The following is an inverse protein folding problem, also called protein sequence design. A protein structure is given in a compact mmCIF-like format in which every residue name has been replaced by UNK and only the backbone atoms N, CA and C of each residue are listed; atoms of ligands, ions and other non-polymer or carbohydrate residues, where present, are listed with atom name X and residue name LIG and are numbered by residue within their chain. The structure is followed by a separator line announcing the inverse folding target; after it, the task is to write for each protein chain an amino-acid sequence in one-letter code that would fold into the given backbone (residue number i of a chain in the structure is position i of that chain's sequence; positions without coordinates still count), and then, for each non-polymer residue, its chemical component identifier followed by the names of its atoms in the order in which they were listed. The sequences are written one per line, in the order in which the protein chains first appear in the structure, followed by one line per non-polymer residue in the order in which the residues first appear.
data_IF_985787776011
#
_entry.id   IF_985787776011
#
_cell.length_a   1.000
_cell.length_b   1.000
_cell.length_c   1.000
_cell.angle_alpha   90.00
_cell.angle_beta   90.00
_cell.angle_gamma   90.00
#
_symmetry.space_group_name_H-M   'P 1'
#
loop_
_entity.id
_entity.type
_entity.pdbx_description
1 polymer ?
#
# COMPACT_ATOMS: atom_id res chain seq x y z
N UNK A 1 65.71 -65.31 -24.21
CA UNK A 1 65.11 -66.23 -23.50
C UNK A 1 64.11 -64.96 -22.10
N UNK A 2 63.02 -65.27 -21.58
CA UNK A 2 61.91 -64.45 -21.46
C UNK A 2 62.14 -63.98 -20.30
N UNK A 3 61.74 -62.70 -20.44
CA UNK A 3 61.09 -61.29 -19.39
C UNK A 3 59.81 -62.16 -19.36
N UNK A 4 59.43 -62.12 -18.32
CA UNK A 4 58.03 -62.96 -17.02
C UNK A 4 57.51 -61.03 -17.29
N UNK A 5 56.06 -61.31 -18.17
CA UNK A 5 55.17 -60.23 -17.82
C UNK A 5 54.89 -59.90 -16.45
N UNK A 6 54.48 -58.87 -15.80
CA UNK A 6 54.34 -58.30 -14.49
C UNK A 6 53.23 -57.50 -14.46
N UNK A 7 52.41 -58.04 -15.84
CA UNK A 7 50.80 -57.03 -15.71
C UNK A 7 49.71 -57.52 -16.01
N UNK A 8 49.39 -58.90 -14.63
CA UNK A 8 48.19 -59.26 -14.53
C UNK A 8 47.95 -59.12 -12.79
N UNK A 9 47.73 -58.13 -12.24
CA UNK A 9 47.15 -58.13 -10.97
C UNK A 9 46.23 -57.14 -10.33
N UNK A 10 45.28 -56.34 -11.54
CA UNK A 10 44.69 -55.30 -10.93
C UNK A 10 43.62 -54.62 -11.65
N UNK A 11 42.58 -55.83 -12.57
CA UNK A 11 41.49 -55.51 -12.92
C UNK A 11 40.29 -56.44 -12.28
N UNK A 12 40.07 -55.75 -11.01
CA UNK A 12 38.39 -56.07 -10.14
C UNK A 12 37.61 -56.17 -11.40
N UNK A 13 37.00 -57.46 -10.81
CA UNK A 13 35.63 -57.37 -12.02
C UNK A 13 34.29 -56.62 -12.08
N UNK A 14 33.91 -56.15 -13.19
CA UNK A 14 32.84 -55.41 -12.85
C UNK A 14 31.51 -55.49 -12.37
N UNK A 15 31.19 -54.79 -11.44
CA UNK A 15 30.04 -55.10 -10.23
C UNK A 15 28.91 -55.63 -10.90
N UNK A 16 28.69 -56.86 -10.24
CA UNK A 16 27.54 -57.48 -10.90
C UNK A 16 26.16 -56.86 -11.48
N UNK A 17 25.40 -57.44 -11.82
CA UNK A 17 24.62 -56.32 -12.88
C UNK A 17 23.24 -56.13 -11.64
N UNK A 18 23.43 -57.01 -10.13
CA UNK A 18 22.54 -56.80 -9.27
C UNK A 18 23.09 -56.29 -8.46
N UNK A 19 23.82 -55.96 -8.07
CA UNK A 19 24.99 -55.14 -7.20
C UNK A 19 24.56 -53.43 -7.56
N UNK A 20 24.63 -53.23 -8.84
CA UNK A 20 24.12 -52.20 -9.34
C UNK A 20 22.74 -51.69 -9.34
N UNK A 21 21.67 -52.39 -9.63
CA UNK A 21 20.35 -52.21 -8.93
C UNK A 21 20.24 -52.59 -7.37
N UNK A 22 20.87 -53.10 -6.70
CA UNK A 22 20.87 -52.53 -5.12
C UNK A 22 21.56 -51.47 -4.48
N UNK A 23 22.35 -50.81 -5.73
CA UNK A 23 22.93 -49.39 -5.19
C UNK A 23 22.08 -48.47 -5.54
N UNK A 24 21.04 -48.65 -6.52
CA UNK A 24 20.40 -47.46 -7.28
C UNK A 24 19.27 -47.24 -6.59
N UNK A 25 18.78 -48.68 -6.08
CA UNK A 25 17.09 -48.98 -5.15
C UNK A 25 17.63 -48.19 -3.39
N UNK A 26 19.14 -48.44 -3.30
CA UNK A 26 19.03 -48.08 -2.02
C UNK A 26 19.59 -46.29 -1.74
N UNK A 27 19.80 -45.99 -2.98
CA UNK A 27 20.11 -44.42 -3.46
C UNK A 27 18.45 -43.59 -3.80
N UNK A 28 17.58 -44.51 -4.45
CA UNK A 28 16.56 -43.84 -4.74
C UNK A 28 15.35 -43.92 -3.06
N UNK A 29 15.79 -44.57 -2.64
CA UNK A 29 15.02 -44.74 -1.69
C UNK A 29 15.87 -43.84 -0.09
N UNK A 30 16.84 -43.60 0.12
CA UNK A 30 17.49 -42.34 0.79
C UNK A 30 17.00 -41.14 0.32
N UNK A 31 17.23 -40.90 -0.86
CA UNK A 31 16.94 -39.47 -1.75
C UNK A 31 15.26 -39.57 -1.20
N UNK A 32 13.99 -40.78 -1.42
CA UNK A 32 12.23 -40.56 -1.17
C UNK A 32 12.61 -40.34 0.13
N UNK A 33 13.21 -41.05 1.28
CA UNK A 33 13.39 -40.50 2.76
C UNK A 33 13.71 -39.18 3.17
N UNK A 34 14.57 -38.75 2.46
CA UNK A 34 15.17 -37.35 2.98
C UNK A 34 14.73 -36.38 2.11
N UNK A 35 13.64 -36.40 1.03
CA UNK A 35 12.89 -35.48 0.46
C UNK A 35 11.54 -36.08 1.36
N UNK A 36 10.84 -36.68 1.73
CA UNK A 36 10.02 -36.75 2.98
C UNK A 36 10.18 -36.37 3.76
N UNK A 37 11.00 -36.44 4.49
CA UNK A 37 12.23 -36.11 5.64
C UNK A 37 12.04 -34.44 5.80
N UNK A 38 12.44 -33.54 4.87
CA UNK A 38 12.54 -32.37 4.10
C UNK A 38 11.22 -31.71 4.34
N UNK A 39 10.09 -32.51 3.41
CA UNK A 39 8.49 -31.82 3.33
C UNK A 39 8.07 -32.13 4.73
N UNK A 40 8.19 -33.15 5.65
CA UNK A 40 7.93 -33.12 7.05
C UNK A 40 8.27 -32.05 7.90
N UNK A 41 9.56 -31.66 8.04
CA UNK A 41 10.25 -30.86 8.91
C UNK A 41 9.62 -29.28 8.41
N UNK A 42 9.61 -29.04 7.26
CA UNK A 42 9.33 -27.75 6.81
C UNK A 42 7.81 -27.49 6.82
N UNK A 43 7.01 -28.57 6.99
CA UNK A 43 5.56 -28.05 6.92
C UNK A 43 5.53 -27.91 8.79
N UNK A 44 6.34 -28.91 9.43
CA UNK A 44 6.16 -28.68 11.17
C UNK A 44 6.55 -27.34 11.54
N UNK A 45 7.78 -26.82 10.89
CA UNK A 45 8.22 -25.18 11.38
C UNK A 45 7.51 -24.26 10.56
N UNK A 46 6.54 -23.95 9.66
CA UNK A 46 6.05 -23.61 9.45
C UNK A 46 4.97 -22.87 10.45
N UNK A 47 4.03 -24.15 10.58
CA UNK A 47 2.79 -24.52 11.27
C UNK A 47 2.77 -23.90 13.13
N UNK A 48 4.50 -24.36 13.23
CA UNK A 48 4.75 -23.54 14.82
C UNK A 48 5.21 -21.95 14.93
N UNK A 49 5.19 -21.81 13.59
CA UNK A 49 5.66 -20.05 13.54
C UNK A 49 3.83 -18.93 13.50
N UNK A 50 3.09 -19.87 12.59
CA UNK A 50 1.69 -19.46 12.88
C UNK A 50 1.01 -20.06 14.04
N UNK A 51 1.20 -20.88 14.08
CA UNK A 51 0.95 -21.29 16.01
C UNK A 51 1.27 -19.96 17.06
N UNK A 52 2.59 -19.78 17.23
CA UNK A 52 3.10 -18.73 17.36
C UNK A 52 2.69 -17.22 17.59
N UNK A 53 2.37 -16.91 16.37
CA UNK A 53 2.15 -15.58 15.78
C UNK A 53 0.61 -15.12 16.43
N UNK A 54 -0.20 -16.16 16.00
CA UNK A 54 -1.51 -16.32 16.73
C UNK A 54 -1.93 -16.13 18.25
N UNK A 55 -0.76 -17.17 19.28
CA UNK A 55 -1.05 -16.66 20.40
C UNK A 55 -0.27 -15.55 21.17
N UNK A 56 0.88 -15.22 20.28
CA UNK A 56 1.21 -13.74 20.81
C UNK A 56 -0.10 -13.03 20.45
N UNK A 57 -0.62 -12.74 19.55
CA UNK A 57 -1.82 -11.69 18.88
C UNK A 57 -3.24 -12.02 19.76
N UNK A 58 -3.88 -13.32 20.04
CA UNK A 58 -5.14 -13.90 20.65
C UNK A 58 -4.89 -13.07 22.40
N UNK A 59 -5.99 -12.40 22.85
CA UNK A 59 -5.89 -11.91 24.30
C UNK A 59 -6.76 -12.79 24.69
N UNK A 60 -6.37 -14.28 25.38
CA UNK A 60 -7.37 -15.25 26.10
C UNK A 60 -8.08 -15.30 26.96
N UNK A 61 -7.72 -13.49 27.97
CA UNK A 61 -8.41 -12.88 28.71
C UNK A 61 -9.78 -12.12 27.93
N UNK A 62 -9.99 -12.12 27.26
CA UNK A 62 -11.17 -11.63 26.53
C UNK A 62 -12.10 -12.61 25.84
N UNK A 63 -13.83 -12.25 26.27
CA UNK A 63 -14.53 -13.38 25.75
C UNK A 63 -14.59 -12.91 24.35
N UNK A 64 -14.15 -14.14 23.08
CA UNK A 64 -15.11 -13.79 21.62
C UNK A 64 -16.07 -13.80 21.64
N UNK A 65 -17.37 -13.72 22.11
CA UNK A 65 -18.50 -13.60 22.06
C UNK A 65 -18.80 -11.83 21.91
N UNK A 66 -18.03 -11.15 23.16
CA UNK A 66 -18.27 -9.55 23.11
C UNK A 66 -17.69 -9.17 22.13
N UNK A 67 -16.22 -8.87 21.96
CA UNK A 67 -15.61 -8.25 20.89
C UNK A 67 -14.55 -9.05 20.24
N UNK A 68 -14.59 -9.40 19.07
CA UNK A 68 -14.17 -10.76 18.25
C UNK A 68 -12.59 -10.11 18.19
N UNK A 69 -12.64 -8.53 17.57
CA UNK A 69 -11.99 -8.01 17.28
C UNK A 69 -10.56 -7.82 19.07
N UNK A 70 -11.27 -7.08 19.76
CA UNK A 70 -10.66 -7.34 20.71
C UNK A 70 -9.64 -8.11 20.82
N UNK A 71 -10.43 -9.58 21.30
CA UNK A 71 -9.83 -11.11 21.35
C UNK A 71 -9.07 -11.00 20.30
N UNK A 72 -8.93 -11.07 19.22
CA UNK A 72 -7.87 -11.54 18.15
C UNK A 72 -6.79 -10.72 18.49
N UNK A 73 -6.68 -9.15 18.53
CA UNK A 73 -5.99 -8.45 18.06
C UNK A 73 -5.41 -7.27 19.33
N UNK A 74 -5.76 -7.40 20.26
CA UNK A 74 -5.67 -6.53 21.38
C UNK A 74 -3.98 -6.76 22.18
N UNK A 75 -3.46 -7.71 22.08
CA UNK A 75 -2.26 -8.12 22.30
C UNK A 75 -1.12 -8.01 20.94
N UNK A 76 -1.47 -7.93 19.58
CA UNK A 76 -0.76 -7.34 18.69
C UNK A 76 -0.58 -5.96 18.94
N UNK A 77 -1.68 -5.37 19.12
CA UNK A 77 -2.43 -3.47 19.29
C UNK A 77 -1.12 -2.90 20.68
N UNK A 78 -1.10 -3.61 21.56
CA UNK A 78 -0.44 -3.29 22.74
C UNK A 78 0.89 -3.45 22.73
N UNK A 79 1.47 -4.18 21.64
CA UNK A 79 3.06 -4.43 21.49
C UNK A 79 3.36 -3.69 20.10
N UNK A 80 2.56 -3.33 19.37
CA UNK A 80 3.16 -2.49 17.92
C UNK A 80 2.27 -1.82 17.99
N UNK A 81 2.67 -0.40 18.73
CA UNK A 81 2.29 0.93 18.09
C UNK A 81 2.84 1.64 17.28
N UNK A 82 1.44 2.79 16.50
CA UNK A 82 1.94 3.35 15.20
C UNK A 82 2.94 4.50 15.63
N UNK A 83 4.18 4.14 14.78
CA UNK A 83 5.24 5.50 15.22
C UNK A 83 4.81 6.73 14.60
N UNK A 84 5.15 7.93 15.35
CA UNK A 84 5.12 9.43 15.20
C UNK A 84 4.83 9.79 13.23
N UNK A 85 5.46 8.93 12.33
CA UNK A 85 5.98 9.50 11.12
C UNK A 85 4.75 8.35 10.03
N UNK A 86 4.02 8.04 10.69
CA UNK A 86 3.21 6.80 10.02
C UNK A 86 1.76 7.00 10.44
N UNK A 87 0.80 7.10 9.68
CA UNK A 87 -0.65 7.33 9.72
C UNK A 87 -1.53 5.64 10.32
N UNK A 88 -1.05 4.44 9.99
CA UNK A 88 -1.18 3.36 10.83
C UNK A 88 -0.20 2.38 10.87
N UNK A 89 -0.53 1.33 12.05
CA UNK A 89 0.36 -0.14 11.68
C UNK A 89 -0.99 -1.55 11.64
N UNK A 90 -0.49 -2.03 11.14
CA UNK A 90 -1.28 -3.29 10.25
C UNK A 90 -0.26 -4.67 10.07
N UNK A 91 -0.85 -5.36 9.87
CA UNK A 91 0.48 -7.17 9.11
C UNK A 91 0.21 -6.67 8.17
N UNK A 92 -0.76 -5.93 7.21
CA UNK A 92 -0.61 -5.85 5.95
C UNK A 92 0.86 -4.42 5.58
N UNK A 93 1.02 -3.26 6.45
CA UNK A 93 2.03 -2.55 6.49
C UNK A 93 3.52 -3.16 7.31
N UNK A 94 3.50 -3.90 7.87
CA UNK A 94 4.62 -5.21 8.47
C UNK A 94 4.95 -5.88 6.75
N UNK A 95 4.55 -6.08 6.68
CA UNK A 95 4.37 -7.20 5.22
C UNK A 95 5.05 -6.43 4.27
N UNK A 96 4.20 -5.15 3.82
CA UNK A 96 4.65 -4.37 2.89
C UNK A 96 5.97 -3.68 3.19
N UNK A 97 6.25 -3.39 4.23
CA UNK A 97 7.46 -2.94 4.81
C UNK A 97 9.13 -4.20 4.79
N UNK A 98 8.61 -5.52 4.43
CA UNK A 98 9.44 -6.38 4.45
C UNK A 98 10.07 -6.22 3.43
N UNK A 99 8.71 -6.56 2.28
CA UNK A 99 9.10 -6.99 0.94
C UNK A 99 9.45 -5.42 0.39
N UNK A 100 9.12 -4.58 0.21
CA UNK A 100 10.08 -3.07 0.74
C UNK A 100 11.38 -2.87 0.65
N UNK A 101 11.76 -3.54 1.52
CA UNK A 101 13.87 -3.82 2.30
C UNK A 101 14.15 -4.82 1.42
N UNK A 102 13.74 -5.79 1.00
CA UNK A 102 14.05 -7.07 -0.01
C UNK A 102 13.96 -6.04 -1.61
N UNK A 103 13.05 -5.57 -1.57
CA UNK A 103 13.16 -4.86 -3.17
C UNK A 103 14.17 -4.03 -3.04
N UNK A 104 14.73 -3.10 -2.18
CA UNK A 104 15.70 -2.46 -1.80
C UNK A 104 17.01 -2.62 -1.84
N UNK A 105 16.75 -4.02 -1.11
CA UNK A 105 18.06 -5.32 -1.48
C UNK A 105 18.17 -5.25 -3.01
N UNK A 106 17.69 -5.64 -3.12
CA UNK A 106 17.84 -6.08 -5.04
C UNK A 106 17.99 -5.04 -5.59
N UNK A 107 17.68 -3.79 -5.66
CA UNK A 107 17.83 -2.88 -6.09
C UNK A 107 19.17 -2.25 -6.09
N UNK A 108 19.66 -2.12 -4.80
CA UNK A 108 20.98 -1.61 -4.33
C UNK A 108 22.17 -2.54 -4.88
N UNK A 109 22.36 -3.10 -4.90
CA UNK A 109 23.05 -4.25 -5.34
C UNK A 109 23.32 -4.63 -7.17
N UNK A 110 22.02 -3.81 -7.41
CA UNK A 110 22.07 -3.88 -8.98
C UNK A 110 23.22 -3.22 -9.65
N UNK A 111 24.07 -3.69 -10.46
CA UNK A 111 25.35 -2.79 -11.36
C UNK A 111 24.51 -2.36 -12.56
N UNK A 112 24.53 -0.72 -12.47
CA UNK A 112 24.38 -0.21 -13.34
C UNK A 112 25.13 -0.05 -14.42
N UNK A 113 24.80 -0.44 -15.99
CA UNK A 113 26.18 -0.58 -17.36
C UNK A 113 25.49 0.53 -18.30
N UNK A 114 26.16 1.47 -18.53
CA UNK A 114 25.63 2.55 -20.00
C UNK A 114 25.22 1.58 -20.97
N UNK A 115 25.70 0.56 -21.63
CA UNK A 115 25.37 -0.03 -22.86
C UNK A 115 24.09 -0.63 -22.83
N UNK A 116 23.36 -1.13 -22.08
CA UNK A 116 22.09 -2.10 -22.47
C UNK A 116 21.57 -1.71 -20.80
N UNK A 117 20.49 -1.28 -20.86
CA UNK A 117 19.88 -1.38 -19.31
C UNK A 117 18.53 -2.00 -19.22
N UNK A 118 18.67 -3.51 -18.41
CA UNK A 118 17.54 -4.19 -18.44
C UNK A 118 16.49 -3.46 -17.20
N UNK A 119 15.31 -4.49 -17.10
CA UNK A 119 14.37 -3.21 -16.45
C UNK A 119 14.34 -3.34 -15.27
N UNK A 120 15.46 -4.04 -14.62
CA UNK A 120 16.02 -3.67 -13.35
C UNK A 120 16.96 -3.15 -13.55
N UNK A 121 18.05 -2.48 -14.19
CA UNK A 121 18.96 -1.82 -14.14
C UNK A 121 18.52 -0.61 -13.91
N UNK A 122 17.08 -0.49 -14.65
CA UNK A 122 16.16 1.04 -14.79
C UNK A 122 15.78 1.61 -13.81
N UNK A 123 14.80 0.50 -12.80
CA UNK A 123 14.53 0.80 -11.50
C UNK A 123 15.63 0.92 -10.69
N UNK A 124 16.73 0.19 -10.48
CA UNK A 124 17.93 0.40 -9.68
C UNK A 124 18.56 2.22 -9.66
N UNK A 125 18.78 2.72 -11.39
CA UNK A 125 19.03 3.60 -11.58
C UNK A 125 17.98 4.80 -11.38
N UNK A 126 17.11 4.84 -11.61
CA UNK A 126 15.79 5.19 -11.10
C UNK A 126 15.39 5.49 -9.41
N UNK A 127 15.92 4.40 -8.57
CA UNK A 127 16.20 4.44 -7.30
C UNK A 127 16.92 5.58 -6.85
N UNK A 128 18.56 4.82 -7.54
CA UNK A 128 19.48 5.75 -7.06
C UNK A 128 19.67 7.23 -7.10
N UNK A 129 18.52 7.98 -8.19
CA UNK A 129 18.40 9.44 -8.80
C UNK A 129 17.32 10.12 -7.58
N UNK A 130 16.70 8.89 -6.95
CA UNK A 130 15.61 9.43 -5.73
C UNK A 130 15.97 9.70 -4.59
N UNK A 131 16.70 8.67 -4.49
CA UNK A 131 17.61 9.16 -3.31
C UNK A 131 18.87 9.27 -2.46
N UNK A 132 19.67 10.00 -4.06
CA UNK A 132 20.13 10.94 -3.84
C UNK A 132 20.07 12.57 -3.53
N UNK A 133 19.90 12.10 -2.21
CA UNK A 133 19.58 14.11 -1.25
C UNK A 133 20.61 15.23 -1.93
N UNK A 134 22.00 14.80 -2.22
CA UNK A 134 22.86 15.58 -2.91
C UNK A 134 22.47 16.54 -4.03
N UNK A 135 22.61 15.41 -4.93
CA UNK A 135 21.92 15.54 -6.32
C UNK A 135 20.63 16.56 -6.06
N UNK A 136 19.78 15.83 -6.01
CA UNK A 136 18.45 16.58 -5.37
C UNK A 136 18.71 18.21 -5.00
N UNK A 137 19.19 18.27 -3.63
CA UNK A 137 19.26 19.36 -3.26
C UNK A 137 19.96 20.98 -4.21
N UNK A 138 20.95 20.10 -4.62
CA UNK A 138 21.92 20.79 -5.75
C UNK A 138 20.98 21.81 -6.77
N UNK A 139 20.12 20.48 -7.10
CA UNK A 139 19.53 21.07 -8.40
C UNK A 139 18.49 21.85 -7.72
N UNK A 140 17.73 21.86 -7.08
CA UNK A 140 16.66 22.62 -6.33
C UNK A 140 15.15 22.84 -7.17
N UNK A 141 15.09 23.33 -7.20
CA UNK A 141 13.72 24.22 -7.82
C UNK A 141 13.89 23.94 -9.37
N UNK A 142 15.16 23.90 -9.92
CA UNK A 142 15.47 24.42 -11.34
C UNK A 142 14.64 23.69 -12.11
N UNK A 143 15.05 22.07 -12.04
CA UNK A 143 13.81 21.28 -12.93
C UNK A 143 12.34 21.48 -12.96
N UNK A 144 12.25 21.75 -11.96
CA UNK A 144 10.64 22.00 -11.85
C UNK A 144 9.83 23.37 -12.88
N UNK A 145 11.09 24.38 -12.68
CA UNK A 145 10.68 25.52 -13.04
C UNK A 145 11.28 25.58 -14.60
N UNK A 146 12.05 24.49 -14.73
CA UNK A 146 12.15 24.56 -16.53
C UNK A 146 11.37 23.69 -17.51
N UNK A 147 10.75 22.96 -16.92
CA UNK A 147 9.52 21.73 -16.87
C UNK A 147 8.61 22.98 -17.18
N UNK A 148 7.51 23.97 -16.27
CA UNK A 148 6.40 25.04 -16.23
C UNK A 148 6.96 26.11 -17.34
N UNK A 149 8.52 26.08 -17.11
CA UNK A 149 9.00 27.25 -18.82
C UNK A 149 8.40 27.10 -20.23
N UNK A 150 8.54 25.49 -20.01
CA UNK A 150 8.75 24.62 -21.08
C UNK A 150 6.78 24.76 -21.89
N UNK A 151 6.11 24.35 -20.86
CA UNK A 151 4.69 24.49 -20.82
C UNK A 151 4.00 25.86 -20.56
N UNK A 152 4.88 26.84 -21.07
CA UNK A 152 3.83 28.30 -20.90
C UNK A 152 3.59 28.82 -19.74
N UNK A 153 4.32 27.62 -18.26
CA UNK A 153 3.53 28.46 -17.18
C UNK A 153 5.20 28.89 -16.53
N UNK A 154 5.93 30.02 -16.84
CA UNK A 154 6.51 30.67 -16.58
C UNK A 154 6.12 31.56 -15.25
N UNK A 155 6.88 31.62 -14.03
CA UNK A 155 6.30 32.29 -12.78
C UNK A 155 5.50 31.93 -11.96
N UNK A 156 4.81 30.82 -12.21
CA UNK A 156 3.69 29.54 -11.38
C UNK A 156 4.42 29.10 -10.48
N UNK A 157 4.10 29.31 -9.26
CA UNK A 157 2.72 29.58 -8.90
C UNK A 157 2.28 31.13 -8.48
N UNK A 158 3.13 31.99 -8.10
CA UNK A 158 3.24 33.43 -7.97
C UNK A 158 3.11 34.44 -9.26
N UNK A 159 3.14 34.08 -10.24
CA UNK A 159 2.76 34.73 -11.41
C UNK A 159 2.29 34.37 -12.20
N UNK A 160 1.24 34.29 -13.24
CA UNK A 160 1.29 33.75 -14.47
C UNK A 160 1.45 34.73 -15.79
N UNK A 161 1.75 34.30 -16.35
CA UNK A 161 2.36 35.12 -17.83
C UNK A 161 1.27 35.70 -18.68
N UNK A 162 1.49 36.71 -19.30
CA UNK A 162 0.87 37.88 -19.74
C UNK A 162 -0.33 37.46 -20.95
N UNK A 163 0.59 36.45 -21.58
CA UNK A 163 -0.60 35.15 -22.68
C UNK A 163 -0.35 34.24 -21.94
N UNK A 164 -1.24 33.29 -21.24
CA UNK A 164 -0.89 32.21 -20.37
C UNK A 164 -1.71 31.07 -21.75
N UNK A 165 -1.01 30.17 -21.90
CA UNK A 165 -1.63 28.78 -22.52
C UNK A 165 -3.10 29.00 -22.54
N UNK A 166 -4.07 28.31 -24.06
CA UNK A 166 -5.70 28.48 -23.89
C UNK A 166 -5.74 26.97 -22.67
N UNK A 167 -6.33 27.09 -22.25
CA UNK A 167 -6.69 25.88 -20.36
C UNK A 167 -6.97 24.96 -21.16
N UNK A 168 -7.49 24.17 -21.93
CA UNK A 168 -8.05 23.09 -22.56
C UNK A 168 -6.47 22.25 -23.10
N UNK A 169 -6.23 23.27 -24.13
CA UNK A 169 -4.29 23.04 -25.02
C UNK A 169 -3.56 22.34 -23.64
N UNK A 170 -3.78 23.37 -22.97
CA UNK A 170 -2.57 23.39 -21.46
C UNK A 170 -2.64 21.99 -20.89
N UNK A 171 -3.89 21.56 -20.48
CA UNK A 171 -4.91 20.78 -19.58
C UNK A 171 -4.25 19.07 -20.35
N UNK A 172 -4.44 19.48 -21.59
CA UNK A 172 -4.27 18.13 -22.54
C UNK A 172 -2.85 17.85 -22.76
N UNK A 173 -1.64 18.86 -22.41
CA UNK A 173 -0.58 18.62 -22.75
C UNK A 173 -0.01 18.08 -21.36
N UNK A 174 -0.47 18.89 -20.24
CA UNK A 174 -0.31 18.83 -19.35
C UNK A 174 -0.62 16.86 -18.58
N UNK A 175 -1.41 16.10 -19.05
CA UNK A 175 -2.40 15.12 -19.41
C UNK A 175 -1.58 13.80 -20.43
N UNK A 176 -0.92 13.75 -21.41
CA UNK A 176 -0.55 13.45 -22.54
C UNK A 176 0.88 13.23 -21.89
N UNK A 177 1.90 14.37 -22.01
CA UNK A 177 3.07 14.12 -21.72
C UNK A 177 3.77 13.92 -19.83
N UNK A 178 2.93 14.22 -19.26
CA UNK A 178 3.09 14.53 -17.77
C UNK A 178 2.74 13.52 -16.76
N UNK A 179 0.93 13.06 -17.16
CA UNK A 179 0.55 12.37 -16.92
C UNK A 179 0.07 12.93 -15.52
N UNK A 180 -0.50 14.55 -15.73
CA UNK A 180 -0.48 15.33 -14.87
C UNK A 180 -2.38 15.97 -15.10
N UNK A 181 -2.92 14.98 -14.58
CA UNK A 181 -4.54 15.20 -14.78
C UNK A 181 -5.92 16.17 -13.64
N UNK A 182 -5.09 17.52 -14.08
CA UNK A 182 -5.47 18.51 -12.96
C UNK A 182 -7.05 18.69 -12.53
N UNK A 183 -7.79 18.39 -13.97
CA UNK A 183 -9.45 18.84 -13.82
C UNK A 183 -10.33 17.57 -13.42
N UNK A 184 -9.77 16.41 -14.64
CA UNK A 184 -10.56 15.46 -14.35
C UNK A 184 -9.45 14.21 -14.78
N UNK A 185 -10.36 13.27 -14.61
CA UNK A 185 -9.21 11.84 -14.36
C UNK A 185 -10.08 11.07 -15.89
N UNK A 186 -8.74 10.90 -16.54
CA UNK A 186 -9.04 10.40 -17.92
C UNK A 186 -8.42 8.69 -18.04
N UNK A 187 -8.82 7.73 -18.37
CA UNK A 187 -8.44 6.35 -18.09
C UNK A 187 -9.24 5.68 -19.09
N UNK A 188 -8.69 4.72 -19.56
CA UNK A 188 -8.87 3.38 -20.32
C UNK A 188 -9.27 2.11 -19.50
N UNK A 189 -10.31 2.09 -20.09
CA UNK A 189 -10.99 0.29 -18.90
C UNK A 189 -11.53 -0.30 -19.76
N UNK A 190 -11.70 -1.72 -19.34
CA UNK A 190 -12.35 -2.22 -19.66
C UNK A 190 -14.25 -1.76 -19.96
N UNK A 191 -14.63 -2.14 -21.05
CA UNK A 191 -15.81 -1.92 -21.01
C UNK A 191 -17.22 -2.68 -20.02
N UNK A 192 -17.88 -2.15 -19.37
CA UNK A 192 -18.28 -2.71 -17.70
C UNK A 192 -19.66 -3.95 -18.84
N UNK A 193 -20.13 -3.94 -19.97
CA UNK A 193 -20.99 -4.85 -20.60
C UNK A 193 -20.21 -5.84 -21.70
N UNK A 194 -19.08 -5.34 -21.99
CA UNK A 194 -17.90 -6.43 -23.06
C UNK A 194 -16.82 -6.03 -22.67
N UNK A 195 -16.37 -7.08 -22.19
CA UNK A 195 -15.35 -7.64 -21.91
C UNK A 195 -14.12 -7.50 -23.17
N UNK A 196 -14.23 -7.78 -23.70
CA UNK A 196 -13.72 -7.39 -25.09
C UNK A 196 -13.39 -6.33 -26.05
N UNK A 197 -14.16 -5.44 -25.03
CA UNK A 197 -13.73 -3.55 -25.57
C UNK A 197 -13.47 -2.67 -24.73
N UNK A 198 -12.63 -1.75 -24.80
CA UNK A 198 -12.15 -0.38 -24.48
C UNK A 198 -12.61 0.43 -24.22
N UNK A 199 -13.07 1.39 -23.20
CA UNK A 199 -13.33 2.60 -23.26
C UNK A 199 -12.94 3.54 -22.99
N UNK A 200 -12.62 4.75 -23.04
CA UNK A 200 -11.90 6.09 -22.10
C UNK A 200 -13.67 6.19 -21.25
N UNK A 201 -12.97 6.39 -19.94
CA UNK A 201 -14.03 6.75 -18.97
C UNK A 201 -12.99 8.06 -18.21
N UNK A 202 -14.48 9.47 -18.18
CA UNK A 202 -13.84 10.39 -17.92
C UNK A 202 -14.73 10.69 -16.08
N UNK A 203 -13.70 10.78 -15.30
CA UNK A 203 -14.43 10.51 -13.93
C UNK A 203 -14.01 11.84 -13.47
N UNK A 204 -14.92 12.61 -12.54
CA UNK A 204 -14.52 14.03 -11.75
C UNK A 204 -13.15 13.49 -11.04
N UNK A 205 -12.36 15.04 -10.64
CA UNK A 205 -11.17 14.58 -9.94
C UNK A 205 -11.65 14.71 -8.65
N UNK A 206 -11.67 14.20 -7.30
CA UNK A 206 -11.78 14.46 -6.07
C UNK A 206 -10.82 15.46 -5.87
N UNK A 207 -11.35 16.72 -5.83
CA UNK A 207 -10.20 17.97 -5.61
C UNK A 207 -9.70 17.58 -4.18
N UNK A 208 -8.74 17.93 -4.17
CA UNK A 208 -7.87 18.13 -2.39
C UNK A 208 -8.44 19.04 -1.31
N UNK A 209 -9.54 19.60 -2.09
CA UNK A 209 -10.76 20.83 -1.13
C UNK A 209 -12.11 19.76 -1.60
N UNK A 210 -12.83 19.17 -0.40
CA UNK A 210 -14.23 19.01 -0.58
C UNK A 210 -14.51 19.72 -1.03
N UNK A 211 -15.95 19.56 -1.71
CA UNK A 211 -17.39 20.50 -2.47
C UNK A 211 -17.68 20.96 -1.36
N UNK A 212 -17.59 20.62 0.24
CA UNK A 212 -18.37 21.02 1.29
C UNK A 212 -17.05 22.08 2.16
N UNK A 213 -15.78 21.91 1.45
CA UNK A 213 -14.47 22.79 2.10
C UNK A 213 -14.57 24.04 1.24
N UNK A 214 -14.93 23.64 -0.67
CA UNK A 214 -15.17 24.52 -1.05
C UNK A 214 -16.11 25.95 -1.31
N UNK A 215 -17.10 25.12 -0.61
CA UNK A 215 -18.59 25.77 -0.33
C UNK A 215 -18.39 26.54 1.41
N UNK A 216 -18.07 25.93 2.14
CA UNK A 216 -17.24 26.67 3.25
C UNK A 216 -16.00 27.97 2.86
N UNK A 217 -15.46 27.67 1.89
CA UNK A 217 -14.62 28.84 1.71
C UNK A 217 -15.08 29.68 0.68
N UNK A 218 -16.03 29.45 -0.37
CA UNK A 218 -16.46 30.75 -0.52
C UNK A 218 -17.95 31.31 0.54
N UNK A 219 -18.52 30.36 1.47
CA UNK A 219 -19.33 30.85 2.17
C UNK A 219 -18.17 31.85 3.29
N UNK A 220 -17.21 31.43 4.00
CA UNK A 220 -16.38 31.93 4.35
C UNK A 220 -15.51 32.97 3.89
N UNK A 221 -15.96 33.52 2.78
CA UNK A 221 -15.09 34.99 1.71
C UNK A 221 -16.61 35.51 2.01
N UNK A 222 -17.30 35.23 1.43
CA UNK A 222 -18.67 35.68 1.60
C UNK A 222 -19.09 36.49 2.74
N UNK A 223 -19.08 35.36 4.23
CA UNK A 223 -19.49 35.74 5.50
C UNK A 223 -17.90 37.16 6.01
N UNK A 224 -16.73 36.51 5.59
CA UNK A 224 -15.94 37.47 5.90
C UNK A 224 -16.34 38.93 5.42
N UNK A 225 -16.13 38.75 4.16
CA UNK A 225 -16.18 39.93 3.09
C UNK A 225 -17.67 41.18 3.98
N UNK A 226 -19.22 40.35 3.98
CA UNK A 226 -20.50 41.24 4.88
C UNK A 226 -20.23 41.28 6.37
N UNK A 227 -19.30 40.53 7.40
CA UNK A 227 -18.82 40.99 8.93
C UNK A 227 -17.97 41.75 8.68
N UNK A 228 -16.89 41.57 7.94
CA UNK A 228 -15.67 43.03 8.04
C UNK A 228 -16.37 44.23 7.72
N UNK A 229 -17.52 44.63 6.80
CA UNK A 229 -18.67 45.92 6.52
C UNK A 229 -18.87 46.30 7.46
N UNK A 230 -19.75 45.01 8.17
CA UNK A 230 -20.87 45.26 9.29
C UNK A 230 -20.46 45.45 10.50
N UNK A 231 -19.27 44.72 11.31
CA UNK A 231 -18.64 44.62 12.29
C UNK A 231 -17.80 46.34 12.16
N UNK A 232 -16.73 46.65 10.94
CA UNK A 232 -16.55 48.10 11.28
C UNK A 232 -17.30 49.16 10.77
N UNK A 233 -18.94 48.95 10.38
CA UNK A 233 -19.59 49.73 10.74
C UNK A 233 -20.45 49.99 12.40
N UNK A 234 -20.23 49.01 13.35
CA UNK A 234 -20.83 48.71 14.37
C UNK A 234 -19.62 49.35 15.28
N UNK A 235 -18.82 49.05 15.33
CA UNK A 235 -17.69 48.54 16.18
C UNK A 235 -16.56 48.82 15.64
N UNK A 236 -16.17 50.44 15.80
CA UNK A 236 -15.04 50.82 15.14
C UNK A 236 -13.33 50.73 15.27
N UNK A 237 -13.36 49.89 16.49
CA UNK A 237 -12.07 49.53 17.26
C UNK A 237 -11.67 47.70 17.42
N UNK A 238 -11.99 47.18 16.59
CA UNK A 238 -12.14 45.87 16.93
C UNK A 238 -11.22 45.54 15.93
N UNK A 239 -9.88 45.11 16.66
CA UNK A 239 -8.83 44.34 15.70
C UNK A 239 -8.99 42.97 15.10
N UNK A 240 -9.38 42.88 13.44
CA UNK A 240 -10.14 41.60 12.99
C UNK A 240 -9.13 40.41 13.19
N UNK A 241 -7.60 40.90 13.42
CA UNK A 241 -6.82 40.01 13.25
C UNK A 241 -6.79 38.79 14.51
N UNK A 242 -7.55 39.52 15.49
CA UNK A 242 -7.47 38.17 16.79
C UNK A 242 -8.96 37.55 16.73
N UNK A 243 -9.71 38.05 15.77
CA UNK A 243 -11.14 37.12 15.89
C UNK A 243 -10.68 36.05 14.68
N UNK A 244 -9.97 36.20 13.55
CA UNK A 244 -9.34 35.39 12.88
C UNK A 244 -8.51 33.99 14.00
N UNK A 245 -7.83 34.41 14.61
CA UNK A 245 -6.65 33.49 15.08
C UNK A 245 -7.80 32.35 16.10
N UNK A 246 -8.76 33.13 16.75
CA UNK A 246 -9.46 32.21 17.92
C UNK A 246 -10.42 31.13 16.69
N UNK A 247 -11.05 31.33 15.55
CA UNK A 247 -11.46 30.54 14.21
C UNK A 247 -10.77 29.48 13.81
N UNK A 248 -9.29 29.65 13.83
CA UNK A 248 -8.52 28.79 12.95
C UNK A 248 -8.31 27.63 13.95
N UNK A 249 -8.00 28.12 15.56
CA UNK A 249 -7.52 27.22 16.82
C UNK A 249 -8.94 26.11 16.89
N UNK A 250 -10.40 26.07 16.49
CA UNK A 250 -11.23 25.32 16.77
C UNK A 250 -11.25 24.02 15.20
N UNK A 251 -10.91 24.38 14.19
CA UNK A 251 -10.55 23.68 13.29
C UNK A 251 -9.93 22.60 13.16
N UNK A 252 -8.70 22.63 14.14
CA UNK A 252 -7.98 21.12 14.40
C UNK A 252 -9.19 19.96 14.75
N UNK A 253 -10.03 20.28 15.37
CA UNK A 253 -11.32 19.05 15.67
C UNK A 253 -11.94 18.49 14.74
N UNK A 254 -11.98 19.00 13.56
CA UNK A 254 -12.49 18.22 12.53
C UNK A 254 -11.71 17.15 11.41
N UNK A 255 -10.45 17.43 11.88
CA UNK A 255 -9.88 16.28 10.72
C UNK A 255 -9.91 14.70 10.85
N UNK A 256 -10.63 14.46 12.14
CA UNK A 256 -10.59 12.96 12.25
C UNK A 256 -11.91 12.34 11.57
N UNK A 257 -13.07 12.74 10.85
CA UNK A 257 -14.00 12.72 10.37
C UNK A 257 -13.90 12.53 9.12
N UNK A 258 -12.47 12.83 8.67
CA UNK A 258 -12.20 12.73 7.16
C UNK A 258 -11.48 11.24 6.89
N UNK A 259 -10.78 10.29 7.83
CA UNK A 259 -10.34 9.66 7.44
C UNK A 259 -11.26 8.22 7.20
N UNK A 260 -12.56 8.28 7.97
CA UNK A 260 -13.45 7.26 7.80
C UNK A 260 -14.04 7.34 6.57
N UNK A 261 -14.22 8.39 5.61
CA UNK A 261 -14.48 8.59 4.21
C UNK A 261 -13.78 8.18 3.39
N UNK A 262 -12.27 7.65 3.04
CA UNK A 262 -11.53 7.86 2.35
C UNK A 262 -11.40 6.38 2.10
N UNK A 263 -11.74 5.00 3.13
CA UNK A 263 -11.79 3.89 3.42
C UNK A 263 -12.84 3.00 1.93
N UNK A 264 -13.89 3.86 2.00
CA UNK A 264 -14.83 2.91 1.41
C UNK A 264 -14.88 3.25 0.02
N UNK A 265 -14.12 3.94 -0.94
CA UNK A 265 -14.23 4.44 -2.33
C UNK A 265 -12.92 3.48 -3.28
N UNK A 266 -12.01 3.19 -2.20
CA UNK A 266 -10.68 2.09 -2.88
C UNK A 266 -10.35 1.07 -3.02
N UNK A 267 -11.89 0.56 -2.22
CA UNK A 267 -11.57 -1.34 -2.44
C UNK A 267 -12.64 -1.46 -3.16
N UNK A 268 -12.19 -2.32 -3.99
CA UNK A 268 -13.00 -2.98 -5.33
C UNK A 268 -14.28 -4.44 -4.43
N UNK A 269 -15.39 -5.02 -4.57
CA UNK A 269 -16.01 -6.26 -4.06
C UNK A 269 -15.08 -6.83 -3.51
N UNK A 270 -14.12 -6.36 -1.99
CA UNK A 270 -14.25 -7.16 -0.91
C UNK A 270 -15.77 -7.25 -0.54
N UNK A 271 -16.37 -8.40 -0.51
CA UNK A 271 -17.76 -8.61 0.32
C UNK A 271 -17.00 -8.40 1.83
N UNK A 272 -16.77 -7.73 2.65
CA UNK A 272 -16.53 -8.18 4.18
C UNK A 272 -18.06 -8.14 4.35
N UNK A 273 -17.97 -9.81 4.78
CA UNK A 273 -18.62 -10.39 5.17
C UNK A 273 -18.58 -9.98 7.03
N UNK A 274 -19.69 -9.38 7.49
CA UNK A 274 -19.19 -8.93 8.61
C UNK A 274 -19.40 -10.53 9.65
N UNK A 275 -18.96 -10.33 11.06
CA UNK A 275 -18.70 -11.48 11.52
C UNK A 275 -19.29 -12.01 12.42
N UNK A 276 -20.40 -10.71 13.12
CA UNK A 276 -21.40 -10.20 14.08
C UNK A 276 -22.37 -10.81 13.29
N UNK A 277 -23.24 -11.56 13.64
CA UNK A 277 -24.66 -12.52 13.56
C UNK A 277 -23.98 -13.67 12.38
N UNK A 278 -22.97 -13.69 12.21
CA UNK A 278 -22.72 -15.25 11.29
C UNK A 278 -22.66 -16.16 11.98
N UNK A 279 -23.77 -17.16 11.54
CA UNK A 279 -24.07 -18.52 12.31
C UNK A 279 -23.29 -19.25 12.34
N UNK A 280 -22.46 -19.81 11.41
CA UNK A 280 -21.60 -20.10 11.78
C UNK A 280 -20.53 -19.82 12.81
N UNK A 281 -20.17 -18.06 13.09
CA UNK A 281 -18.83 -17.77 13.73
C UNK A 281 -19.84 -18.06 15.28
N UNK A 282 -20.61 -18.05 15.53
CA UNK A 282 -21.53 -17.83 16.52
C UNK A 282 -21.53 -19.39 16.98
N UNK A 283 -21.70 -20.20 16.51
CA UNK A 283 -21.46 -21.98 16.53
C UNK A 283 -19.87 -22.23 16.85
N UNK A 284 -19.19 -21.60 16.57
CA UNK A 284 -17.88 -22.06 16.30
C UNK A 284 -17.23 -21.68 18.01
N UNK A 285 -16.87 -20.38 18.43
CA UNK A 285 -17.13 -19.51 19.35
C UNK A 285 -18.43 -20.10 20.59
N UNK A 286 -19.81 -20.46 20.39
CA UNK A 286 -20.79 -20.82 21.57
C UNK A 286 -21.31 -19.66 21.87
N UNK A 287 -21.40 -18.54 20.98
CA UNK A 287 -21.90 -17.35 21.29
C UNK A 287 -23.43 -17.55 21.53
N UNK A 288 -24.27 -16.80 22.11
CA UNK A 288 -25.60 -17.02 22.72
C UNK A 288 -26.04 -16.27 22.02
N UNK A 289 -27.53 -16.00 22.44
CA UNK A 289 -28.64 -14.44 21.93
C UNK A 289 -27.94 -13.35 22.48
N UNK A 290 -28.01 -12.65 22.00
CA UNK A 290 -27.74 -11.63 22.91
C UNK A 290 -26.05 -11.14 22.95
N UNK A 291 -25.52 -11.67 22.93
CA UNK A 291 -23.63 -11.82 22.93
C UNK A 291 -23.74 -10.64 22.11
N UNK A 292 -22.45 -9.96 22.11
CA UNK A 292 -21.91 -8.79 21.43
C UNK A 292 -21.39 -9.01 19.91
N UNK A 293 -21.44 -10.25 19.47
CA UNK A 293 -21.21 -10.47 18.31
C UNK A 293 -22.71 -11.57 17.96
N UNK A 294 -23.53 -11.86 18.34
CA UNK A 294 -25.10 -11.85 18.24
C UNK A 294 -25.85 -11.04 18.49
N UNK A 295 -26.16 -9.82 17.77
CA UNK A 295 -26.84 -9.20 18.37
C UNK A 295 -28.64 -9.39 17.97
N UNK A 296 -29.13 -8.99 18.59
CA UNK A 296 -30.64 -8.76 17.93
C UNK A 296 -31.49 -7.97 17.14
N UNK A 297 -30.78 -6.60 17.10
CA UNK A 297 -30.99 -5.93 16.14
C UNK A 297 -29.86 -6.18 14.88
N UNK A 298 -30.49 -6.79 13.48
CA UNK A 298 -29.69 -7.28 12.78
C UNK A 298 -29.63 -5.84 11.71
N UNK A 299 -28.59 -5.13 10.79
CA UNK A 299 -28.68 -4.51 9.97
C UNK A 299 -28.83 -5.35 8.31
N UNK A 300 -29.76 -5.12 8.22
CA UNK A 300 -29.81 -5.44 6.79
C UNK A 300 -29.70 -4.95 5.84
N UNK A 301 -28.25 -5.13 5.21
CA UNK A 301 -27.29 -4.57 4.07
C UNK A 301 -28.24 -4.52 2.55
N UNK A 302 -29.63 -5.29 2.60
CA UNK A 302 -30.07 -4.93 1.29
C UNK A 302 -31.92 -5.63 1.46
N UNK A 303 -32.53 -4.13 1.40
CA UNK A 303 -33.89 -4.71 1.31
C UNK A 303 -34.43 -4.08 0.20
#
# INVERSE_FOLDING_TARGET
MGSMDLADRNQRPPPSSTLRAFVLHSFVVFVVTALLLATVLTMNFSRIEQARFLNASVDWALNPCDDFYKFACSRWKGRHHVPSHRDERSLFTVLRRALDMDVLGVLNATVISEELQTPKQKAAALLGGCIDRRQVNRLGVAPVSRLLERHGLSGWPASLPRSPPEPALLVGELTRRLRLQPLFTTTVSVHPKDVTRRMVHVKKKYALFNDRLLEAVRKARWIHAKSSQVIQQRVPDVQMKAVLESYYNTRSALSDHYWQWLVEDWIGPEVNVPLINFPKFASTFGCGPNDGMVREEQCSLWD
#
